data_IF_064149886155
#
_entry.id   IF_064149886155
#
_cell.length_a   1.000
_cell.length_b   1.000
_cell.length_c   1.000
_cell.angle_alpha   90.00
_cell.angle_beta   90.00
_cell.angle_gamma   90.00
#
_symmetry.space_group_name_H-M   'P 1'
#
loop_
_entity.id
_entity.type
_entity.pdbx_description
1 polymer ?
#
# COMPACT_ATOMS: atom_id res chain seq x y z
N UNK A 1 23.22 -57.23 -6.51
CA UNK A 1 22.72 -56.34 -5.58
C UNK A 1 23.58 -54.97 -5.76
N UNK A 2 23.20 -53.96 -6.25
CA UNK A 2 24.09 -52.65 -5.77
C UNK A 2 23.34 -51.30 -6.52
N UNK A 3 22.12 -51.64 -7.38
CA UNK A 3 21.41 -50.19 -7.75
C UNK A 3 20.29 -49.60 -7.11
N UNK A 4 19.68 -50.28 -5.90
CA UNK A 4 18.88 -49.63 -5.23
C UNK A 4 19.09 -48.27 -4.28
N UNK A 5 20.53 -48.58 -3.94
CA UNK A 5 20.73 -47.80 -2.76
C UNK A 5 21.53 -46.04 -3.31
N UNK A 6 21.27 -46.47 -4.34
CA UNK A 6 22.09 -44.89 -5.29
C UNK A 6 20.65 -43.97 -5.79
N UNK A 7 19.75 -44.56 -6.03
CA UNK A 7 18.32 -43.80 -6.24
C UNK A 7 17.92 -43.35 -4.75
N UNK A 8 17.82 -44.13 -3.81
CA UNK A 8 17.77 -43.66 -2.75
C UNK A 8 18.22 -42.49 -2.09
N UNK A 9 19.64 -42.28 -2.29
CA UNK A 9 20.33 -41.07 -1.59
C UNK A 9 20.35 -39.78 -2.73
N UNK A 10 20.39 -40.60 -4.05
CA UNK A 10 19.55 -39.01 -4.89
C UNK A 10 18.39 -38.64 -4.90
N UNK A 11 17.31 -39.17 -3.98
CA UNK A 11 15.99 -39.23 -3.79
C UNK A 11 15.82 -37.62 -2.66
N UNK A 12 16.77 -38.77 -1.64
CA UNK A 12 17.53 -37.78 -0.03
C UNK A 12 18.05 -36.58 -0.79
N UNK A 13 18.63 -36.26 -1.19
CA UNK A 13 19.58 -34.94 -2.03
C UNK A 13 18.94 -33.92 -2.47
N UNK A 14 17.79 -34.60 -3.52
CA UNK A 14 16.83 -33.76 -4.14
C UNK A 14 15.88 -33.24 -3.23
N UNK A 15 15.35 -34.03 -2.42
CA UNK A 15 13.96 -33.44 -1.13
C UNK A 15 14.67 -32.52 -0.04
N UNK A 16 15.98 -33.07 0.05
CA UNK A 16 16.77 -31.42 0.62
C UNK A 16 16.77 -30.54 0.12
N UNK A 17 17.37 -30.65 -1.13
CA UNK A 17 17.61 -29.49 -2.10
C UNK A 17 16.25 -28.42 -2.38
N UNK A 18 14.86 -29.04 -2.19
CA UNK A 18 13.38 -28.58 -2.30
C UNK A 18 13.37 -28.22 -0.83
N UNK A 19 13.86 -28.74 0.45
CA UNK A 19 13.56 -28.17 1.26
C UNK A 19 14.74 -26.76 1.94
N UNK A 20 15.65 -26.70 1.68
CA UNK A 20 16.60 -25.68 1.18
C UNK A 20 16.47 -24.29 0.62
N UNK A 21 15.81 -24.69 -0.26
CA UNK A 21 14.87 -23.80 -1.52
C UNK A 21 13.44 -22.92 -0.71
N UNK A 22 12.95 -23.59 0.02
CA UNK A 22 11.60 -23.52 0.65
C UNK A 22 11.94 -22.01 1.87
N UNK A 23 13.13 -21.75 2.41
CA UNK A 23 12.94 -21.33 3.63
C UNK A 23 13.81 -19.98 3.59
N UNK A 24 13.87 -19.08 2.35
CA UNK A 24 14.14 -17.53 2.30
C UNK A 24 13.25 -16.57 1.35
N UNK A 25 11.85 -16.67 1.85
CA UNK A 25 10.54 -15.67 1.14
C UNK A 25 10.66 -15.19 3.09
N UNK A 26 11.65 -14.09 3.69
CA UNK A 26 10.46 -13.72 4.73
C UNK A 26 9.56 -12.41 3.66
N UNK A 27 8.67 -12.57 4.19
CA UNK A 27 7.48 -12.05 3.50
C UNK A 27 7.64 -10.42 3.49
N UNK A 28 8.69 -9.93 2.35
CA UNK A 28 8.22 -8.79 2.26
C UNK A 28 7.18 -7.93 2.07
N UNK A 29 6.40 -7.47 2.93
CA UNK A 29 5.24 -6.72 2.59
C UNK A 29 5.55 -5.43 1.79
N UNK A 30 4.46 -5.16 1.27
CA UNK A 30 4.91 -3.86 -0.03
C UNK A 30 3.44 -3.33 0.16
N UNK A 31 2.95 -1.68 -0.19
CA UNK A 31 1.61 -1.31 -0.36
C UNK A 31 2.02 0.05 -0.94
N UNK A 32 1.32 0.69 -0.87
CA UNK A 32 1.00 2.34 -1.33
C UNK A 32 0.37 3.29 -0.28
N UNK A 33 0.72 4.39 -0.11
CA UNK A 33 0.78 5.42 0.45
C UNK A 33 0.58 6.77 -0.35
N UNK A 34 0.35 7.99 0.60
CA UNK A 34 -0.05 9.07 0.00
C UNK A 34 0.08 10.14 1.12
N UNK A 35 0.93 11.17 0.81
CA UNK A 35 1.23 12.48 1.80
C UNK A 35 0.05 13.35 2.24
N UNK A 36 -0.22 13.55 3.24
CA UNK A 36 -1.21 14.66 3.52
C UNK A 36 -0.75 15.65 3.94
N UNK A 37 0.80 15.82 4.30
CA UNK A 37 1.28 17.10 4.45
C UNK A 37 3.01 16.53 4.27
N UNK A 38 3.63 17.88 3.93
CA UNK A 38 5.13 17.60 4.47
C UNK A 38 5.76 16.51 5.20
N UNK A 39 4.58 16.07 6.36
CA UNK A 39 5.38 15.36 7.63
C UNK A 39 4.78 14.08 7.78
N UNK A 40 3.60 13.78 7.34
CA UNK A 40 2.55 12.60 7.20
C UNK A 40 1.75 12.20 6.27
N UNK A 41 1.77 11.03 6.15
CA UNK A 41 1.43 10.17 5.23
C UNK A 41 0.68 8.89 5.86
N UNK A 42 -0.97 8.30 4.85
CA UNK A 42 -1.41 7.81 5.02
C UNK A 42 -1.33 6.39 3.85
N UNK A 43 -1.72 5.27 4.49
CA UNK A 43 -1.59 3.71 4.27
C UNK A 43 -2.18 3.50 5.12
N UNK A 44 -2.97 1.94 4.45
CA UNK A 44 -3.70 0.76 4.98
C UNK A 44 -3.11 0.22 6.17
N UNK A 45 -3.74 0.40 7.32
CA UNK A 45 -3.29 -0.22 8.43
C UNK A 45 -1.94 -1.74 8.02
N UNK A 46 -2.65 -2.76 7.74
CA UNK A 46 -2.25 -3.52 7.06
C UNK A 46 -0.92 -4.04 6.43
N UNK A 47 -0.82 -2.77 5.83
CA UNK A 47 0.64 -2.61 4.91
C UNK A 47 1.77 -2.44 5.83
N UNK A 48 1.52 -2.04 7.41
CA UNK A 48 2.60 -1.72 7.92
C UNK A 48 2.19 -2.11 9.64
N UNK A 49 1.30 -3.07 10.27
CA UNK A 49 1.18 -3.79 11.20
C UNK A 49 2.07 -4.61 11.80
N UNK A 50 2.49 -5.72 11.10
CA UNK A 50 3.80 -6.58 11.17
C UNK A 50 5.22 -6.31 11.67
N UNK A 51 5.70 -5.13 11.01
CA UNK A 51 7.33 -4.88 11.10
C UNK A 51 7.80 -3.85 11.20
N UNK A 52 8.48 -4.19 12.32
CA UNK A 52 9.42 -3.04 13.01
C UNK A 52 10.38 -1.64 12.50
N UNK A 53 10.16 -2.15 11.12
CA UNK A 53 11.37 -1.54 10.05
C UNK A 53 10.07 -1.02 9.12
N UNK A 54 10.55 0.29 9.39
CA UNK A 54 8.84 0.52 7.28
C UNK A 54 9.92 1.75 7.16
N UNK A 55 9.23 1.88 5.94
CA UNK A 55 10.17 3.39 4.90
C UNK A 55 8.97 3.69 3.72
N UNK A 56 8.96 4.96 3.52
CA UNK A 56 8.64 5.62 2.17
C UNK A 56 9.75 5.60 1.24
N UNK A 57 9.51 4.72 0.67
CA UNK A 57 10.56 4.65 -0.96
C UNK A 57 10.21 5.71 -1.87
N UNK A 58 11.53 6.13 -1.87
CA UNK A 58 11.77 7.25 -3.30
C UNK A 58 12.05 6.70 -4.49
N UNK A 59 11.03 6.79 -5.11
CA UNK A 59 12.03 5.40 -6.29
C UNK A 59 12.82 6.58 -7.43
N UNK A 60 12.44 7.81 -7.04
CA UNK A 60 13.28 9.06 -8.47
C UNK A 60 14.49 8.84 -7.76
N UNK A 61 15.04 8.98 -6.11
CA UNK A 61 16.16 8.95 -5.77
C UNK A 61 16.64 7.70 -5.19
N UNK A 62 16.33 6.49 -5.33
CA UNK A 62 16.44 5.40 -4.49
C UNK A 62 16.95 5.04 -3.26
N UNK A 63 16.26 5.74 -2.74
CA UNK A 63 16.00 6.02 -1.63
C UNK A 63 14.75 5.85 -0.13
N UNK A 64 15.09 4.65 0.87
CA UNK A 64 14.05 4.87 2.18
C UNK A 64 14.09 5.31 2.95
N UNK A 65 12.94 6.66 3.23
CA UNK A 65 13.06 7.29 4.19
C UNK A 65 12.46 6.71 5.65
N UNK A 66 12.71 6.10 6.30
CA UNK A 66 12.27 5.72 7.57
C UNK A 66 10.91 6.41 7.83
N UNK A 67 9.83 5.99 8.77
CA UNK A 67 9.02 6.40 9.11
C UNK A 67 8.48 5.45 9.98
N UNK A 68 7.82 6.08 11.16
CA UNK A 68 6.83 5.36 12.29
C UNK A 68 5.33 5.64 11.97
N UNK A 69 4.49 4.95 13.16
CA UNK A 69 3.00 4.72 12.95
C UNK A 69 2.54 6.06 14.26
N UNK A 70 1.57 6.74 13.84
CA UNK A 70 1.40 7.78 14.75
C UNK A 70 0.33 7.30 15.60
N UNK A 71 -0.59 6.92 15.17
CA UNK A 71 -1.88 6.21 15.21
C UNK A 71 -2.56 4.98 13.93
N UNK A 72 -3.53 4.90 14.59
CA UNK A 72 -3.98 4.21 13.12
C UNK A 72 -5.71 3.74 13.66
N UNK A 73 -6.13 3.01 12.91
CA UNK A 73 -7.70 2.96 12.84
C UNK A 73 -7.64 1.30 12.71
N UNK A 74 -8.23 0.83 13.27
CA UNK A 74 -7.87 -1.28 12.92
C UNK A 74 -8.90 -1.54 12.12
N UNK A 75 -9.99 -0.71 12.58
CA UNK A 75 -11.53 -1.16 12.02
C UNK A 75 -11.66 -0.51 10.61
N UNK A 76 -11.27 0.20 10.38
CA UNK A 76 -10.99 1.39 9.09
C UNK A 76 -10.35 0.82 8.18
N UNK A 77 -9.30 -0.17 8.72
CA UNK A 77 -7.75 -0.15 8.25
C UNK A 77 -7.04 0.99 7.89
N UNK A 78 -6.71 1.70 8.59
CA UNK A 78 -6.48 3.40 8.23
C UNK A 78 -4.42 2.95 9.25
N UNK A 79 -3.84 3.83 8.45
CA UNK A 79 -2.25 4.03 9.71
C UNK A 79 -1.92 5.35 9.00
N UNK A 80 -1.81 6.14 9.94
CA UNK A 80 -1.44 7.61 10.21
C UNK A 80 0.17 7.31 10.46
N UNK A 81 1.19 7.71 9.35
CA UNK A 81 2.69 7.84 9.63
C UNK A 81 3.41 8.84 9.32
N UNK A 82 4.29 9.10 10.60
CA UNK A 82 4.91 10.66 10.15
C UNK A 82 6.53 9.69 9.70
N UNK A 83 7.47 10.88 9.17
CA UNK A 83 8.53 11.04 8.61
C UNK A 83 9.71 11.46 9.73
N UNK A 84 10.81 9.79 10.03
CA UNK A 84 11.40 10.65 11.09
C UNK A 84 12.85 11.67 10.66
N UNK A 85 13.06 12.03 9.20
CA UNK A 85 13.34 12.37 8.78
C UNK A 85 13.05 13.35 7.49
N UNK A 86 13.17 14.58 7.06
CA UNK A 86 12.83 15.03 5.88
C UNK A 86 13.44 14.77 4.61
N UNK A 87 12.47 14.28 3.39
CA UNK A 87 13.27 14.19 2.35
C UNK A 87 13.96 15.19 1.68
N UNK A 88 14.97 15.24 0.60
CA UNK A 88 15.69 15.75 -0.13
C UNK A 88 14.28 16.70 -0.76
N UNK A 89 13.68 16.22 -1.47
CA UNK A 89 12.35 16.74 -2.48
C UNK A 89 11.33 16.31 -1.54
N UNK A 90 10.54 17.20 -1.15
CA UNK A 90 9.24 17.79 -1.03
C UNK A 90 7.98 16.90 -1.13
N UNK A 91 7.37 15.74 -0.51
CA UNK A 91 6.85 14.96 -0.97
C UNK A 91 5.23 15.43 -1.64
N UNK A 92 4.42 15.34 -3.04
CA UNK A 92 3.42 15.91 -3.41
C UNK A 92 2.51 15.42 -2.75
N UNK A 93 1.62 16.42 -1.99
CA UNK A 93 0.24 15.89 -0.93
C UNK A 93 -0.81 16.51 -2.32
N UNK A 94 -1.47 16.06 -2.33
CA UNK A 94 -3.00 16.05 -2.93
C UNK A 94 -4.20 16.29 -1.70
N UNK A 95 -5.30 17.12 -2.71
CA UNK A 95 -6.59 17.33 -1.29
C UNK A 95 -7.48 16.10 -1.22
N UNK A 96 -7.40 15.96 0.04
CA UNK A 96 -8.59 14.95 0.35
C UNK A 96 -9.88 15.33 -0.24
N UNK A 97 -11.22 14.81 -0.38
CA UNK A 97 -12.61 14.77 -0.63
C UNK A 97 -12.86 14.81 1.25
N UNK A 98 -13.79 16.01 1.51
CA UNK A 98 -14.41 16.11 3.02
C UNK A 98 -15.78 15.79 3.23
N UNK A 99 -16.36 15.13 1.78
CA UNK A 99 -17.97 14.72 1.60
C UNK A 99 -17.82 13.37 1.63
N UNK A 100 -19.00 12.36 1.97
CA UNK A 100 -19.13 10.98 1.05
C UNK A 100 -19.32 11.20 -0.59
N UNK A 101 -19.20 10.85 -1.23
CA UNK A 101 -19.31 10.43 -2.69
C UNK A 101 -20.57 9.85 -2.82
N UNK A 102 -21.17 10.09 -4.36
CA UNK A 102 -23.01 9.14 -4.35
C UNK A 102 -22.52 7.60 -4.71
N UNK A 103 -22.88 7.04 -5.11
CA UNK A 103 -23.08 6.42 -5.59
C UNK A 103 -23.41 6.36 -7.38
N UNK A 104 -22.58 5.77 -7.86
CA UNK A 104 -22.19 6.47 -9.81
C UNK A 104 -20.88 7.01 -10.08
N UNK A 105 -20.58 7.86 -8.64
CA UNK A 105 -19.27 8.72 -9.08
C UNK A 105 -18.15 7.74 -9.23
N UNK A 106 -16.92 8.49 -10.29
CA UNK A 106 -16.03 7.84 -11.17
C UNK A 106 -14.82 8.23 -10.37
N UNK A 107 -13.80 7.51 -9.92
CA UNK A 107 -12.97 7.44 -9.66
C UNK A 107 -11.63 6.92 -10.44
N UNK A 108 -10.45 7.45 -9.80
CA UNK A 108 -9.09 6.60 -10.69
C UNK A 108 -8.37 6.14 -9.27
N UNK A 109 -8.14 4.93 -9.47
CA UNK A 109 -7.33 4.23 -8.10
C UNK A 109 -5.86 4.06 -8.64
N UNK A 110 -4.84 4.45 -7.85
CA UNK A 110 -3.32 4.58 -8.44
C UNK A 110 -2.64 3.71 -7.25
N UNK A 111 -1.75 3.03 -7.50
CA UNK A 111 -1.09 2.47 -6.39
C UNK A 111 0.28 1.74 -7.55
N UNK A 112 1.25 1.31 -6.32
CA UNK A 112 2.58 0.33 -6.71
C UNK A 112 2.54 -0.77 -6.89
N UNK A 113 2.14 -1.47 -8.07
CA UNK A 113 2.20 -2.66 -8.05
C UNK A 113 3.84 -3.11 -8.08
N UNK A 114 4.31 -4.83 -7.75
CA UNK A 114 5.62 -5.51 -7.34
C UNK A 114 6.64 -4.54 -7.23
N UNK A 115 6.74 -3.68 -6.25
CA UNK A 115 7.55 -2.46 -5.67
C UNK A 115 9.16 -3.00 -5.69
N UNK A 116 9.36 -4.00 -5.89
CA UNK A 116 10.53 -4.86 -5.49
C UNK A 116 11.45 -5.33 -6.46
N UNK A 117 10.69 -5.52 -7.28
CA UNK A 117 11.14 -6.14 -8.94
C UNK A 117 10.87 -4.84 -9.70
N UNK A 118 10.38 -4.21 -10.13
CA UNK A 118 9.96 -3.12 -10.67
C UNK A 118 8.95 -2.33 -10.53
N UNK A 119 8.58 -1.22 -9.87
CA UNK A 119 7.94 -0.53 -9.34
C UNK A 119 7.24 0.21 -10.30
N UNK A 120 5.89 -0.24 -10.58
CA UNK A 120 5.10 -0.05 -11.63
C UNK A 120 3.68 0.64 -11.04
N UNK A 121 3.71 1.98 -11.29
CA UNK A 121 2.26 2.73 -11.14
C UNK A 121 1.60 2.27 -11.87
N UNK A 122 0.10 1.43 -11.28
CA UNK A 122 -0.65 1.39 -11.59
C UNK A 122 -1.78 1.82 -11.33
N UNK A 123 -2.60 2.01 -12.81
CA UNK A 123 -3.79 2.96 -12.34
C UNK A 123 -5.18 2.05 -13.22
N UNK A 124 -6.15 2.25 -12.08
CA UNK A 124 -7.41 1.86 -12.41
C UNK A 124 -8.54 2.64 -12.46
N UNK A 125 -9.48 2.59 -13.73
CA UNK A 125 -10.50 3.37 -13.34
C UNK A 125 -11.51 2.74 -12.36
N UNK A 126 -12.51 3.42 -11.92
CA UNK A 126 -13.37 2.38 -10.64
C UNK A 126 -14.48 3.48 -10.94
N UNK A 127 -15.86 2.83 -10.42
CA UNK A 127 -16.94 3.93 -9.94
C UNK A 127 -17.71 3.17 -8.88
N UNK A 128 -17.99 4.02 -7.97
CA UNK A 128 -19.17 3.50 -6.79
C UNK A 128 -19.79 2.57 -6.80
N UNK A 129 -20.32 1.46 -6.67
CA UNK A 129 -21.10 0.71 -7.02
C UNK A 129 -22.09 1.17 -5.82
N UNK A 130 -21.35 0.72 -4.17
CA UNK A 130 -22.39 1.00 -3.36
C UNK A 130 -21.69 1.72 -1.75
N UNK A 131 -22.45 2.01 -1.43
CA UNK A 131 -21.57 2.52 -0.09
C UNK A 131 -22.88 1.48 1.24
N UNK A 132 -21.71 1.56 2.33
CA UNK A 132 -21.84 0.59 3.26
C UNK A 132 -21.37 1.00 4.33
N UNK A 133 -21.88 0.40 5.40
CA UNK A 133 -21.25 0.56 6.76
C UNK A 133 -20.95 -0.63 7.56
N UNK A 134 -20.10 -1.22 7.79
CA UNK A 134 -19.64 -2.54 8.64
C UNK A 134 -19.61 -2.21 10.24
N UNK A 135 -20.04 -2.91 11.52
CA UNK A 135 -20.95 -2.72 12.21
C UNK A 135 -21.28 -1.07 12.83
N UNK A 136 -22.01 -0.30 11.73
CA UNK A 136 -22.25 1.25 12.42
C UNK A 136 -21.37 2.00 12.32
N UNK A 137 -20.16 1.71 12.59
CA UNK A 137 -18.81 2.84 12.55
C UNK A 137 -18.05 3.28 11.16
N UNK A 138 -17.82 2.33 10.36
CA UNK A 138 -16.74 2.73 9.40
C UNK A 138 -17.77 2.68 8.51
N UNK A 139 -17.52 3.38 7.14
CA UNK A 139 -17.95 3.35 5.87
C UNK A 139 -17.12 3.40 4.68
N UNK A 140 -17.42 2.33 3.61
CA UNK A 140 -16.82 2.08 2.64
C UNK A 140 -17.51 2.12 2.08
N UNK A 141 -16.81 2.25 0.18
CA UNK A 141 -17.12 2.49 -1.11
C UNK A 141 -16.89 0.91 -1.68
N UNK A 142 -18.03 -0.35 -2.14
CA UNK A 142 -18.04 -0.84 -3.33
C UNK A 142 -17.46 -0.25 -4.56
N UNK A 143 -16.76 -0.48 -5.37
CA UNK A 143 -16.43 -0.21 -6.68
C UNK A 143 -16.03 -1.12 -7.22
N UNK A 144 -16.49 -0.76 -8.68
CA UNK A 144 -16.21 -1.60 -9.79
C UNK A 144 -14.67 -1.41 -10.18
N UNK A 145 -13.76 -2.37 -10.85
CA UNK A 145 -12.50 -2.37 -11.23
C UNK A 145 -11.47 -3.30 -9.88
N UNK A 146 -10.52 -3.83 -9.88
CA UNK A 146 -9.63 -4.39 -9.42
C UNK A 146 -8.35 -3.56 -8.78
N UNK A 147 -8.27 -3.74 -7.65
CA UNK A 147 -6.93 -3.25 -7.56
C UNK A 147 -5.85 -4.89 -7.52
N UNK A 148 -4.84 -4.35 -7.69
CA UNK A 148 -3.52 -5.67 -7.53
C UNK A 148 -2.83 -5.87 -6.02
N UNK A 149 -2.11 -6.21 -6.04
CA UNK A 149 -1.24 -7.22 -4.99
C UNK A 149 -0.04 -5.58 -5.07
N UNK A 150 0.15 -5.06 -3.48
CA UNK A 150 0.49 -3.52 -3.49
C UNK A 150 -0.04 -2.50 -3.79
N UNK A 151 -1.10 -2.72 -3.82
CA UNK A 151 -2.13 -1.14 -4.63
C UNK A 151 -2.64 -0.55 -3.19
N UNK A 152 -2.80 -1.36 -1.86
CA UNK A 152 -3.09 -1.36 -1.02
C UNK A 152 -2.94 0.23 -0.09
N UNK A 153 -3.43 0.61 0.92
CA UNK A 153 -3.24 2.25 1.00
C UNK A 153 -3.11 3.68 -0.04
N UNK A 154 -3.32 2.85 -1.00
CA UNK A 154 -3.24 3.94 -2.18
C UNK A 154 -4.51 4.87 -2.53
N UNK A 155 -4.14 5.95 -2.95
CA UNK A 155 -5.52 7.02 -3.29
C UNK A 155 -5.98 6.55 -4.39
N UNK A 156 -7.73 7.28 -4.25
CA UNK A 156 -8.44 6.94 -5.26
C UNK A 156 -8.90 8.48 -5.62
N UNK A 157 -8.69 9.08 -6.91
CA UNK A 157 -8.81 10.65 -7.24
C UNK A 157 -10.15 10.44 -7.94
N UNK A 158 -10.77 11.36 -7.51
CA UNK A 158 -12.34 12.05 -7.69
C UNK A 158 -11.75 12.74 -9.35
N UNK A 159 -13.04 13.28 -10.22
CA UNK A 159 -12.41 13.51 -11.67
C UNK A 159 -12.08 15.09 -11.36
N UNK A 160 -12.11 15.84 -10.20
CA UNK A 160 -11.82 17.12 -9.85
C UNK A 160 -9.86 17.25 -9.27
N UNK A 161 -9.92 15.34 -9.06
CA UNK A 161 -8.05 15.76 -8.51
C UNK A 161 -8.53 15.74 -6.88
N UNK A 162 -9.31 15.57 -5.95
CA UNK A 162 -9.03 15.01 -4.87
C UNK A 162 -9.12 13.95 -4.74
N UNK A 163 -8.50 13.38 -3.11
CA UNK A 163 -8.54 11.88 -3.05
C UNK A 163 -9.99 11.61 -2.43
N UNK A 164 -10.75 10.79 -2.35
CA UNK A 164 -12.06 10.37 -2.59
C UNK A 164 -12.39 9.32 -1.98
N UNK A 165 -10.91 8.50 -1.98
CA UNK A 165 -11.21 7.27 -0.95
C UNK A 165 -9.50 6.18 -0.81
N UNK A 166 -8.96 5.43 -0.50
CA UNK A 166 -7.82 4.98 -0.26
C UNK A 166 -8.27 3.42 -0.40
N UNK A 167 -7.72 2.77 -0.80
CA UNK A 167 -7.26 0.79 -1.67
C UNK A 167 -7.36 0.55 -0.21
N UNK A 168 -8.24 -0.89 0.16
CA UNK A 168 -8.36 -1.18 1.25
C UNK A 168 -7.81 -3.10 0.72
N UNK A 169 -8.83 -3.41 0.10
CA UNK A 169 -8.89 -4.56 -0.67
C UNK A 169 -9.46 -4.99 -1.51
N UNK A 170 -9.09 -6.56 -2.49
CA UNK A 170 -10.39 -6.94 -3.32
C UNK A 170 -11.76 -7.63 -2.81
N UNK A 171 -12.56 -7.29 -3.00
CA UNK A 171 -13.97 -8.17 -2.74
C UNK A 171 -14.19 -9.11 -2.58
N UNK A 172 -13.95 -10.29 -1.80
CA UNK A 172 -14.48 -11.82 -2.03
C UNK A 172 -15.92 -12.02 -2.29
N UNK A 173 -16.60 -10.88 -1.95
CA UNK A 173 -17.88 -11.13 -2.03
C UNK A 173 -18.86 -11.02 -3.79
N UNK A 174 -17.98 -10.30 -4.50
CA UNK A 174 -18.45 -9.67 -5.21
C UNK A 174 -17.42 -10.05 -6.78
N UNK A 175 -17.14 -10.39 -7.46
CA UNK A 175 -16.24 -10.71 -8.24
C UNK A 175 -15.84 -9.00 -9.65
N UNK A 176 -15.22 -8.65 -9.86
CA UNK A 176 -14.24 -7.86 -10.25
C UNK A 176 -14.62 -6.24 -9.33
N UNK A 177 -14.63 -6.55 -8.15
CA UNK A 177 -15.00 -5.41 -7.34
C UNK A 177 -13.57 -5.06 -5.86
N UNK A 178 -13.78 -3.74 -5.48
CA UNK A 178 -12.67 -3.26 -4.75
C UNK A 178 -13.22 -2.91 -3.11
N UNK A 179 -12.90 -2.99 -2.46
CA UNK A 179 -13.28 -2.26 -1.04
C UNK A 179 -12.17 -1.23 -1.23
N UNK A 180 -12.82 0.19 -0.87
CA UNK A 180 -12.28 1.32 -0.47
C UNK A 180 -12.68 2.19 0.49
N UNK A 181 -11.81 2.68 1.62
CA UNK A 181 -11.72 3.45 2.80
C UNK A 181 -12.04 4.40 2.28
N UNK A 182 -13.39 5.34 3.29
CA UNK A 182 -13.90 6.60 2.48
C UNK A 182 -13.03 7.67 2.55
N UNK A 183 -12.50 8.52 2.20
CA UNK A 183 -11.58 9.72 2.90
C UNK A 183 -12.49 10.39 3.77
N UNK A 184 -13.52 10.65 4.41
CA UNK A 184 -14.42 11.25 5.53
C UNK A 184 -13.46 10.03 6.26
N UNK A 185 -13.18 8.71 6.51
CA UNK A 185 -12.88 7.83 7.83
C UNK A 185 -11.22 8.52 7.46
N UNK A 186 -10.61 8.86 6.71
CA UNK A 186 -9.58 9.14 6.19
C UNK A 186 -9.19 10.62 7.43
N UNK A 187 -9.81 11.36 7.18
CA UNK A 187 -10.22 13.27 7.61
C UNK A 187 -10.53 12.84 8.98
N UNK A 188 -11.49 11.81 9.35
CA UNK A 188 -11.58 11.53 11.20
C UNK A 188 -10.36 11.44 11.78
N UNK A 189 -9.15 10.13 11.36
CA UNK A 189 -8.46 9.67 11.77
C UNK A 189 -7.07 11.33 12.44
N UNK A 190 -7.05 12.03 10.90
CA UNK A 190 -6.58 13.41 11.05
C UNK A 190 -6.89 14.18 12.31
N UNK A 191 -8.28 14.65 11.89
CA UNK A 191 -8.61 15.40 13.05
C UNK A 191 -8.32 15.03 14.27
N UNK A 192 -8.27 13.88 14.64
CA UNK A 192 -8.15 12.91 16.11
C UNK A 192 -7.04 13.49 16.61
N UNK A 193 -5.67 13.68 15.66
CA UNK A 193 -4.57 13.79 15.57
C UNK A 193 -4.25 15.22 15.90
N UNK A 194 -4.85 16.08 15.40
CA UNK A 194 -4.29 17.42 15.00
C UNK A 194 -3.65 17.86 13.82
N UNK A 195 -4.13 17.12 13.31
CA UNK A 195 -2.94 16.89 11.36
C UNK A 195 -4.00 17.88 10.78
N UNK A 196 -3.21 18.73 10.20
CA UNK A 196 -3.91 19.09 9.18
C UNK A 196 -3.21 19.03 7.86
N UNK A 197 -4.00 19.33 6.48
CA UNK A 197 -3.64 18.85 5.38
C UNK A 197 -3.03 20.47 4.39
N UNK A 198 -2.71 19.89 3.98
CA UNK A 198 -1.26 20.96 3.23
C UNK A 198 -1.15 20.71 1.79
N UNK A 199 -2.37 20.81 0.84
CA UNK A 199 -2.03 19.92 -0.77
C UNK A 199 -1.15 21.24 -1.09
N UNK A 200 -0.16 20.70 -1.93
CA UNK A 200 0.83 21.45 -2.78
C UNK A 200 0.71 21.29 -4.43
N UNK A 201 -0.31 20.18 -4.76
CA UNK A 201 0.19 19.83 -6.29
C UNK A 201 -1.49 19.07 -6.41
N UNK A 202 -1.66 19.38 -7.84
CA UNK A 202 -2.69 18.91 -8.26
C UNK A 202 -2.48 17.86 -9.47
N UNK A 203 -1.14 17.53 -9.58
CA UNK A 203 -0.69 16.46 -10.17
C UNK A 203 -0.95 15.06 -9.36
N UNK A 204 -2.16 14.35 -9.81
CA UNK A 204 -2.81 13.11 -9.11
C UNK A 204 -1.60 12.25 -9.43
N UNK A 205 -0.59 11.72 -10.52
CA UNK A 205 -0.19 10.85 -10.70
C UNK A 205 1.26 10.38 -9.53
N UNK A 206 1.45 11.92 -9.30
CA UNK A 206 2.86 12.07 -8.16
C UNK A 206 2.09 12.22 -6.92
N UNK A 207 1.06 11.63 -5.70
CA UNK A 207 0.43 11.86 -4.95
C UNK A 207 0.53 10.53 -4.67
N UNK A 208 0.64 8.97 -5.46
CA UNK A 208 0.72 8.30 -4.72
C UNK A 208 2.29 7.81 -4.19
N UNK A 209 2.53 6.86 -3.51
CA UNK A 209 4.29 6.23 -2.95
C UNK A 209 4.02 5.61 -2.56
N UNK A 210 5.25 4.39 -2.95
CA UNK A 210 5.69 3.42 -2.31
C UNK A 210 6.12 3.13 -0.76
N UNK A 211 5.42 2.13 -0.16
CA UNK A 211 5.52 1.37 1.54
C UNK A 211 6.23 0.53 1.03
N UNK A 212 7.47 0.35 2.23
CA UNK A 212 8.05 -0.76 2.00
C UNK A 212 8.25 -1.15 4.02
N UNK A 213 8.14 -3.07 4.14
CA UNK A 213 8.06 -2.75 5.51
C UNK A 213 9.71 -3.09 5.89
N UNK A 214 10.56 -3.10 5.47
CA UNK A 214 12.10 -3.73 5.75
C UNK A 214 13.08 -2.97 4.59
N UNK A 215 14.13 -1.65 5.58
CA UNK A 215 14.49 -1.30 5.36
C UNK A 215 16.21 -1.97 4.54
N UNK A 216 16.01 -3.20 5.45
CA UNK A 216 17.88 -3.60 5.86
C UNK A 216 17.69 -4.74 4.43
N UNK A 217 16.42 -5.27 4.18
CA UNK A 217 15.66 -6.38 3.23
C UNK A 217 16.46 -5.89 1.93
N UNK A 218 15.37 -4.51 1.63
CA UNK A 218 15.71 -3.27 0.66
C UNK A 218 17.21 -3.06 -0.21
N UNK A 219 18.33 -2.88 1.07
CA UNK A 219 19.50 -2.41 0.96
C UNK A 219 20.27 -4.42 0.49
N UNK A 220 20.27 -5.43 0.73
CA UNK A 220 20.37 -6.73 0.43
C UNK A 220 19.69 -6.83 -1.03
N UNK A 221 18.82 -6.67 -1.48
CA UNK A 221 18.33 -6.93 -2.60
C UNK A 221 18.89 -6.11 -3.72
N UNK A 222 19.07 -4.44 -3.50
CA UNK A 222 19.61 -4.15 -4.89
C UNK A 222 21.29 -4.54 -4.84
N UNK A 223 22.06 -5.22 -3.94
CA UNK A 223 23.08 -5.69 -4.26
C UNK A 223 22.68 -7.19 -5.23
N UNK A 224 22.02 -7.79 -5.61
CA UNK A 224 21.30 -8.99 -6.20
C UNK A 224 21.19 -8.33 -7.63
N UNK A 225 21.04 -7.29 -7.95
CA UNK A 225 21.00 -6.65 -9.38
C UNK A 225 21.84 -6.22 -10.15
N UNK A 226 22.77 -7.65 -9.94
CA UNK A 226 24.14 -8.01 -10.83
C UNK A 226 23.63 -7.35 -12.77
N UNK A 227 24.19 -7.06 -12.93
CA UNK A 227 24.68 -6.86 -14.37
C UNK A 227 24.13 -7.96 -15.31
#
# INVERSE_FOLDING_TARGET
MGKSGNIMKQLIGIILLFFVMGFAEEDMHNGTGFFVNSNYLITAYHVVDEFEHKCYYDIKNDTCYKIHMVDYDLDADIALMALDEKPVEMPMVCSLEHAELPNGERLTSYGYTQPFVNPNLTVVPMRIRMQYRYDGNYSYYRTSGIIEFGMSGGPNFTTDGRIGGMNKSVSLMEENTSNLVKSTEVVRLLRKNGVTEYPNTRNIKKCAISILNSVEDFKSAQFNWGV
#
